data_IF_510741695281
#
_entry.id   IF_510741695281
#
_cell.length_a   1.000
_cell.length_b   1.000
_cell.length_c   1.000
_cell.angle_alpha   90.00
_cell.angle_beta   90.00
_cell.angle_gamma   90.00
#
_symmetry.space_group_name_H-M   'P 1'
#
loop_
_entity.id
_entity.type
_entity.pdbx_description
1 polymer ?
#
# COMPACT_ATOMS: atom_id res chain seq x y z
N UNK A 1 13.52 -27.46 49.17
CA UNK A 1 12.58 -26.50 48.05
C UNK A 1 12.59 -25.39 47.35
N UNK A 2 13.38 -25.72 45.98
CA UNK A 2 13.57 -25.26 44.82
C UNK A 2 12.99 -24.13 44.21
N UNK A 3 13.15 -22.77 44.49
CA UNK A 3 12.37 -22.23 43.43
C UNK A 3 12.80 -21.92 41.93
N UNK A 4 11.83 -22.32 41.54
CA UNK A 4 12.07 -22.23 39.69
C UNK A 4 11.68 -20.61 39.14
N UNK A 5 12.91 -19.97 38.93
CA UNK A 5 12.44 -18.40 38.57
C UNK A 5 12.30 -19.07 37.02
N UNK A 6 11.03 -18.96 36.62
CA UNK A 6 10.27 -19.49 35.28
C UNK A 6 11.42 -17.88 34.72
N UNK A 7 11.87 -18.34 33.35
CA UNK A 7 12.85 -17.52 32.59
C UNK A 7 11.89 -16.56 31.71
N UNK A 8 11.87 -14.96 32.38
CA UNK A 8 10.79 -14.76 31.02
C UNK A 8 10.99 -15.04 29.12
N UNK A 9 9.99 -15.28 28.39
CA UNK A 9 10.35 -15.56 27.33
C UNK A 9 10.94 -14.44 26.80
N UNK A 10 11.97 -14.53 26.10
CA UNK A 10 12.90 -13.51 25.14
C UNK A 10 11.62 -13.01 24.30
N UNK A 11 11.75 -11.56 24.55
CA UNK A 11 10.68 -10.80 23.96
C UNK A 11 11.40 -10.21 23.05
N UNK A 12 11.50 -10.73 21.96
CA UNK A 12 11.98 -9.61 20.42
C UNK A 12 11.38 -8.17 20.61
N UNK A 13 12.37 -7.52 20.68
CA UNK A 13 11.84 -5.86 20.54
C UNK A 13 12.29 -5.15 19.08
N UNK A 14 11.30 -4.90 18.67
CA UNK A 14 11.67 -4.64 17.43
C UNK A 14 11.23 -3.11 17.33
N UNK A 15 12.51 -1.90 17.15
CA UNK A 15 12.13 -0.72 17.00
C UNK A 15 11.51 -0.02 15.84
N UNK A 16 10.29 0.69 16.25
CA UNK A 16 9.44 1.72 15.03
C UNK A 16 10.71 1.96 13.75
N UNK A 17 11.70 2.20 14.04
CA UNK A 17 12.84 3.53 13.63
C UNK A 17 13.47 3.06 12.82
N UNK A 18 13.79 1.60 13.03
CA UNK A 18 14.68 0.82 12.19
C UNK A 18 14.11 0.08 11.34
N UNK A 19 12.80 -0.79 11.23
CA UNK A 19 11.52 -1.46 10.47
C UNK A 19 11.85 -0.12 9.36
N UNK A 20 10.95 1.43 9.53
CA UNK A 20 11.02 2.36 8.91
C UNK A 20 12.08 2.64 7.36
N UNK A 21 13.10 2.67 8.57
CA UNK A 21 14.32 2.98 7.65
C UNK A 21 14.94 1.47 6.51
N UNK A 22 14.57 0.44 7.20
CA UNK A 22 14.51 -0.31 6.09
C UNK A 22 13.70 -0.55 4.89
N UNK A 23 12.34 0.15 5.27
CA UNK A 23 11.29 0.00 4.30
C UNK A 23 11.73 1.23 3.31
N UNK A 24 12.33 2.37 3.78
CA UNK A 24 12.84 3.20 3.17
C UNK A 24 13.81 3.11 2.29
N UNK A 25 15.28 2.68 3.08
CA UNK A 25 16.05 1.85 2.03
C UNK A 25 15.82 0.70 0.86
N UNK A 26 15.00 -0.16 0.95
CA UNK A 26 14.60 -1.39 -0.38
C UNK A 26 13.57 -0.39 -1.10
N UNK A 27 12.64 0.30 -0.75
CA UNK A 27 11.80 1.25 -1.57
C UNK A 27 12.82 1.81 -2.60
N UNK A 28 13.39 2.61 -2.12
CA UNK A 28 14.24 3.53 -2.72
C UNK A 28 15.10 2.84 -3.75
N UNK A 29 15.81 1.74 -3.25
CA UNK A 29 16.64 0.85 -3.89
C UNK A 29 15.59 0.05 -5.57
N UNK A 30 14.20 -0.39 -4.79
CA UNK A 30 13.36 -0.72 -5.93
C UNK A 30 12.70 0.04 -7.03
N UNK A 31 12.75 0.77 -6.84
CA UNK A 31 12.01 2.80 -7.22
C UNK A 31 13.21 2.50 -8.39
N UNK A 32 14.53 2.89 -7.73
CA UNK A 32 16.01 3.31 -8.38
C UNK A 32 16.00 2.24 -9.43
N UNK A 33 15.82 1.10 -9.76
CA UNK A 33 16.05 0.19 -9.92
C UNK A 33 14.96 0.29 -11.31
N UNK A 34 13.76 0.34 -10.87
CA UNK A 34 12.94 0.07 -11.85
C UNK A 34 12.84 1.32 -12.96
N UNK A 35 13.50 2.45 -12.21
CA UNK A 35 12.92 4.40 -12.97
C UNK A 35 14.27 3.97 -13.96
N UNK A 36 15.53 3.43 -13.66
CA UNK A 36 16.83 2.76 -14.08
C UNK A 36 16.62 2.49 -15.59
N UNK A 37 15.40 1.36 -15.30
CA UNK A 37 15.51 0.23 -15.98
C UNK A 37 14.37 1.02 -17.58
N UNK A 38 13.30 1.68 -16.89
CA UNK A 38 12.13 2.37 -17.67
C UNK A 38 12.96 3.53 -18.51
N UNK A 39 14.21 4.24 -18.25
CA UNK A 39 14.90 4.89 -18.91
C UNK A 39 15.84 4.04 -20.37
N UNK A 40 16.50 3.18 -19.61
CA UNK A 40 16.84 2.51 -21.13
C UNK A 40 15.93 1.91 -21.75
N UNK A 41 15.32 1.46 -21.14
CA UNK A 41 14.22 0.89 -22.67
C UNK A 41 13.82 2.16 -23.73
N UNK A 42 13.40 3.22 -23.32
CA UNK A 42 13.15 4.38 -23.61
C UNK A 42 14.28 4.90 -24.37
N UNK A 43 15.57 5.17 -24.09
CA UNK A 43 17.00 5.23 -24.99
C UNK A 43 16.89 4.64 -25.57
N UNK A 44 16.47 2.83 -25.90
CA UNK A 44 17.09 1.76 -26.56
C UNK A 44 15.15 2.16 -27.91
N UNK A 45 14.50 2.87 -27.55
CA UNK A 45 13.60 2.53 -28.23
C UNK A 45 12.69 0.50 -28.26
N UNK A 46 13.09 0.02 -27.02
CA UNK A 46 12.63 -0.94 -27.20
C UNK A 46 11.19 -1.43 -26.23
N UNK A 47 10.37 -2.21 -26.57
CA UNK A 47 9.36 -2.18 -25.78
C UNK A 47 9.35 -2.78 -24.57
N UNK A 48 9.19 -2.67 -23.56
CA UNK A 48 9.08 -3.53 -22.59
C UNK A 48 9.35 -5.34 -22.09
N UNK A 49 8.26 -5.83 -22.83
CA UNK A 49 9.55 -6.85 -22.64
C UNK A 49 10.43 -7.31 -23.72
N UNK A 50 11.18 -6.25 -24.29
CA UNK A 50 12.18 -6.44 -25.00
C UNK A 50 13.30 -6.03 -23.96
N UNK A 51 13.44 -5.71 -22.79
CA UNK A 51 14.61 -4.58 -22.28
C UNK A 51 15.02 -5.97 -21.25
N UNK A 52 16.24 -6.00 -21.36
CA UNK A 52 16.92 -7.24 -20.41
C UNK A 52 16.78 -6.90 -18.91
N UNK A 53 16.28 -7.76 -18.28
CA UNK A 53 15.84 -7.50 -16.72
C UNK A 53 14.36 -7.15 -16.76
N UNK A 54 13.29 -7.43 -17.58
CA UNK A 54 12.31 -7.89 -17.21
C UNK A 54 11.76 -8.03 -16.08
N UNK A 55 11.77 -8.44 -14.85
CA UNK A 55 11.51 -8.62 -13.29
C UNK A 55 12.01 -7.28 -13.02
N UNK A 56 12.54 -6.04 -13.45
CA UNK A 56 12.59 -4.69 -12.80
C UNK A 56 11.80 -3.71 -13.28
N UNK A 57 10.90 -4.34 -14.22
CA UNK A 57 9.77 -3.59 -14.81
C UNK A 57 8.66 -3.25 -13.72
N UNK A 58 8.60 -1.71 -13.76
CA UNK A 58 7.55 -1.36 -12.69
C UNK A 58 5.74 -1.40 -13.51
N UNK A 59 5.71 -1.76 -14.92
CA UNK A 59 4.03 -1.72 -14.71
C UNK A 59 3.76 -3.69 -14.85
N UNK A 60 4.36 -3.98 -14.55
CA UNK A 60 4.58 -5.68 -14.88
C UNK A 60 4.24 -6.41 -13.33
N UNK A 61 3.45 -7.11 -13.45
CA UNK A 61 2.32 -7.89 -12.47
C UNK A 61 3.24 -8.72 -12.12
N UNK A 62 4.38 -9.51 -12.95
CA UNK A 62 5.46 -10.17 -12.18
C UNK A 62 6.90 -9.71 -12.22
N UNK A 63 6.77 -9.01 -11.60
CA UNK A 63 8.09 -8.34 -11.28
C UNK A 63 8.71 -8.03 -9.48
N UNK A 64 9.74 -7.35 -9.25
CA UNK A 64 10.52 -7.52 -7.69
C UNK A 64 10.05 -6.10 -7.37
N UNK A 65 9.40 -5.04 -7.88
CA UNK A 65 8.25 -4.21 -7.68
C UNK A 65 6.68 -4.22 -6.84
N UNK A 66 6.05 -5.56 -7.90
CA UNK A 66 5.08 -5.93 -7.61
C UNK A 66 5.29 -6.52 -6.29
N UNK A 67 6.08 -7.46 -6.30
CA UNK A 67 6.47 -8.09 -4.80
C UNK A 67 6.66 -7.61 -3.88
N UNK A 68 7.50 -6.24 -3.77
CA UNK A 68 7.73 -5.33 -2.60
C UNK A 68 6.21 -4.48 -2.59
N UNK A 69 5.98 -3.98 -3.48
CA UNK A 69 4.25 -3.60 -3.34
C UNK A 69 3.53 -4.21 -2.29
N UNK A 70 3.35 -5.64 -2.70
CA UNK A 70 2.38 -6.82 -1.85
C UNK A 70 3.10 -7.12 -0.39
N UNK A 71 4.26 -6.71 -0.46
CA UNK A 71 4.91 -7.42 0.92
C UNK A 71 4.88 -6.23 1.93
N UNK A 72 4.87 -4.49 1.40
CA UNK A 72 4.60 -3.26 2.05
C UNK A 72 2.67 -3.47 2.18
N UNK A 73 2.33 -3.92 1.25
CA UNK A 73 1.07 -4.20 2.00
C UNK A 73 0.31 -4.77 2.68
N UNK A 74 0.77 -6.19 2.55
CA UNK A 74 0.76 -7.39 3.74
C UNK A 74 1.35 -6.23 5.14
N UNK A 75 2.13 -6.16 5.07
CA UNK A 75 2.77 -5.75 6.61
C UNK A 75 1.96 -4.29 7.48
N UNK A 76 1.34 -3.77 5.82
CA UNK A 76 0.36 -2.51 6.72
C UNK A 76 -0.96 -3.56 7.29
N UNK A 77 -1.16 -4.23 6.35
CA UNK A 77 -2.39 -4.93 6.98
C UNK A 77 -2.22 -5.37 8.20
N UNK A 78 -0.98 -6.43 8.52
CA UNK A 78 -1.08 -7.60 9.41
C UNK A 78 -0.30 -6.01 10.83
N UNK A 79 -0.03 -4.99 10.77
CA UNK A 79 0.26 -3.99 12.06
C UNK A 79 -1.10 -3.24 11.93
N UNK A 80 -1.86 -3.20 11.23
CA UNK A 80 -3.13 -2.52 11.46
C UNK A 80 -4.31 -3.54 12.39
N UNK A 81 -3.98 -4.88 11.63
CA UNK A 81 -4.80 -6.23 12.31
C UNK A 81 -4.41 -5.76 14.05
N UNK A 82 -2.89 -6.13 14.20
CA UNK A 82 -2.40 -5.86 15.73
C UNK A 82 -3.17 -4.76 16.37
N UNK A 83 -3.05 -3.76 15.93
CA UNK A 83 -3.53 -2.59 15.94
C UNK A 83 -5.08 -2.72 16.51
N UNK A 84 -5.78 -3.14 16.10
CA UNK A 84 -6.93 -3.80 15.94
C UNK A 84 -7.45 -4.39 17.41
N UNK A 85 -6.71 -5.06 17.51
CA UNK A 85 -6.47 -6.28 18.74
C UNK A 85 -6.32 -5.56 20.45
N UNK A 86 -5.24 -4.45 19.71
CA UNK A 86 -4.72 -3.56 21.55
C UNK A 86 -5.69 -3.27 21.37
N UNK A 87 -6.57 -1.79 20.73
CA UNK A 87 -7.49 -1.28 20.82
C UNK A 87 -8.71 -2.01 21.22
N UNK A 88 -9.16 -3.09 20.83
CA UNK A 88 -10.10 -4.43 21.46
C UNK A 88 -9.65 -4.20 22.90
N UNK A 89 -8.41 -5.48 23.26
CA UNK A 89 -8.19 -4.83 24.71
C UNK A 89 -8.12 -3.48 25.45
N UNK A 90 -7.72 -2.51 24.94
CA UNK A 90 -8.00 -0.97 25.68
C UNK A 90 -9.81 -0.89 25.70
N UNK A 91 -10.54 -2.01 25.34
CA UNK A 91 -11.78 -1.54 24.89
C UNK A 91 -12.03 -0.29 24.10
N UNK A 92 -11.31 0.46 23.40
CA UNK A 92 -11.26 1.78 22.35
C UNK A 92 -12.24 0.99 21.52
N UNK A 93 -13.04 2.18 20.95
CA UNK A 93 -14.66 2.21 19.85
C UNK A 93 -13.50 1.71 18.25
N UNK A 94 -12.01 2.06 18.39
CA UNK A 94 -11.31 2.22 16.76
C UNK A 94 -11.28 1.28 16.58
N UNK A 95 -11.09 -0.29 17.24
CA UNK A 95 -11.13 -1.58 16.90
C UNK A 95 -10.87 -1.68 15.71
N UNK A 96 -12.85 -1.59 15.31
CA UNK A 96 -12.94 -1.95 14.44
C UNK A 96 -12.78 -1.15 12.88
N UNK A 97 -12.82 -0.55 12.97
CA UNK A 97 -12.09 0.78 11.64
C UNK A 97 -10.27 0.01 11.63
N UNK A 98 -9.49 -0.45 12.38
CA UNK A 98 -8.25 -0.60 12.45
C UNK A 98 -8.70 -2.22 11.58
N UNK A 99 -9.71 -2.99 12.15
CA UNK A 99 -9.54 -4.76 12.08
C UNK A 99 -10.01 -4.10 9.87
N UNK A 100 -10.63 -3.15 9.63
CA UNK A 100 -11.47 -3.32 8.65
C UNK A 100 -10.42 -2.52 7.69
N UNK A 101 -9.36 -1.93 7.76
CA UNK A 101 -8.38 -1.33 7.53
C UNK A 101 -6.88 -2.37 7.12
N UNK A 102 -7.23 -2.87 8.30
CA UNK A 102 -6.38 -4.33 7.86
C UNK A 102 -6.61 -5.42 7.25
N UNK A 103 -7.29 -5.77 6.57
CA UNK A 103 -7.95 -6.43 6.03
C UNK A 103 -8.12 -5.64 4.54
N UNK A 104 -8.78 -4.91 4.46
CA UNK A 104 -8.72 -3.87 3.06
C UNK A 104 -6.98 -4.15 2.47
N UNK A 105 -6.22 -3.65 3.82
CA UNK A 105 -4.46 -4.28 3.08
C UNK A 105 -4.25 -5.40 2.47
N UNK A 106 -4.78 -6.04 3.33
CA UNK A 106 -4.28 -7.65 3.14
C UNK A 106 -5.03 -7.99 1.89
N UNK A 107 -6.16 -7.58 1.31
CA UNK A 107 -6.71 -7.45 0.12
C UNK A 107 -6.22 -6.94 -1.38
N UNK A 108 -5.51 -5.73 -0.98
CA UNK A 108 -4.97 -5.46 -1.56
C UNK A 108 -3.12 -6.05 -1.75
N UNK A 109 -2.85 -6.32 -0.64
CA UNK A 109 -1.59 -6.97 -1.15
C UNK A 109 -2.02 -8.84 -1.90
N UNK A 110 -3.14 -8.80 -1.84
CA UNK A 110 -3.55 -9.98 -2.26
C UNK A 110 -3.98 -10.01 -3.77
N UNK A 111 -4.55 -8.82 -4.68
CA UNK A 111 -4.84 -7.84 -5.33
C UNK A 111 -3.53 -7.54 -6.42
N UNK A 112 -2.56 -6.94 -5.90
CA UNK A 112 -1.56 -6.64 -5.97
C UNK A 112 -0.74 -7.89 -6.46
N UNK A 113 -0.28 -8.94 -5.96
CA UNK A 113 0.18 -10.28 -6.07
C UNK A 113 -0.47 -11.17 -7.45
N UNK A 114 -1.92 -10.53 -7.77
CA UNK A 114 -2.58 -11.74 -8.71
C UNK A 114 -3.44 -11.51 -9.16
N UNK A 115 -3.27 -9.73 -9.68
CA UNK A 115 -3.69 -8.94 -10.57
C UNK A 115 -5.60 -9.29 -10.52
N UNK A 116 -5.81 -9.19 -9.19
CA UNK A 116 -7.62 -9.60 -9.36
C UNK A 116 -8.02 -8.16 -10.17
N UNK A 117 -7.81 -7.30 -10.05
CA UNK A 117 -8.64 -6.12 -10.67
C UNK A 117 -8.27 -6.07 -12.30
N UNK A 118 -7.24 -6.65 -12.78
CA UNK A 118 -7.23 -6.34 -13.80
C UNK A 118 -8.09 -7.75 -14.68
N UNK A 119 -8.35 -8.81 -13.88
CA UNK A 119 -9.86 -9.73 -14.25
C UNK A 119 -11.03 -9.40 -13.60
N UNK A 120 -11.21 -8.42 -13.06
CA UNK A 120 -12.69 -7.79 -12.57
C UNK A 120 -12.45 -6.72 -13.99
N UNK A 121 -11.74 -6.20 -14.53
CA UNK A 121 -11.74 -5.15 -15.49
C UNK A 121 -12.28 -5.82 -16.92
N UNK A 122 -11.37 -7.18 -16.94
CA UNK A 122 -12.36 -8.09 -18.22
C UNK A 122 -13.19 -8.44 -18.17
N UNK A 123 -13.56 -9.05 -16.82
CA UNK A 123 -15.23 -9.31 -16.79
C UNK A 123 -16.30 -8.58 -16.77
N UNK A 124 -15.82 -7.06 -17.12
CA UNK A 124 -16.95 -5.85 -17.58
C UNK A 124 -16.67 -5.23 -19.01
N UNK A 125 -16.26 -6.46 -19.81
CA UNK A 125 -16.69 -6.34 -21.12
C UNK A 125 -18.16 -5.97 -21.57
N UNK A 126 -18.87 -5.68 -20.77
CA UNK A 126 -20.34 -5.18 -20.97
C UNK A 126 -20.15 -3.64 -20.76
N UNK A 127 -19.27 -2.92 -20.24
CA UNK A 127 -19.36 -1.21 -20.05
C UNK A 127 -18.88 -0.92 -21.09
N UNK A 128 -19.17 0.41 -21.28
CA UNK A 128 -19.37 0.73 -22.86
C UNK A 128 -17.36 1.05 -22.61
N UNK A 129 -17.16 1.05 -23.76
CA UNK A 129 -15.43 1.76 -24.17
C UNK A 129 -15.35 2.88 -23.22
N UNK A 130 -14.62 3.19 -22.57
CA UNK A 130 -13.90 4.71 -21.72
C UNK A 130 -12.93 5.05 -22.54
N UNK A 131 -13.17 6.33 -22.68
CA UNK A 131 -12.04 7.38 -23.36
C UNK A 131 -11.20 7.98 -22.46
N UNK A 132 -9.66 8.25 -22.62
CA UNK A 132 -8.90 9.34 -21.43
C UNK A 132 -8.88 9.09 -20.28
N UNK A 133 -9.21 9.75 -19.54
CA UNK A 133 -9.03 9.42 -18.00
C UNK A 133 -9.60 8.07 -17.44
N UNK A 134 -10.82 7.54 -18.13
CA UNK A 134 -11.30 6.33 -17.61
C UNK A 134 -11.14 5.07 -18.48
N UNK A 135 -9.64 5.29 -19.39
CA UNK A 135 -9.25 4.30 -20.55
C UNK A 135 -9.11 2.73 -19.69
N UNK A 136 -8.90 2.71 -18.03
CA UNK A 136 -8.90 1.83 -17.25
C UNK A 136 -9.93 1.50 -16.82
N UNK A 137 -10.59 0.44 -17.35
CA UNK A 137 -11.99 -0.37 -17.21
C UNK A 137 -12.21 -0.23 -15.66
N UNK A 138 -11.36 -0.20 -14.53
CA UNK A 138 -11.88 -0.60 -13.29
C UNK A 138 -11.66 0.68 -12.80
N UNK A 139 -10.94 1.38 -13.01
CA UNK A 139 -11.52 3.24 -12.52
C UNK A 139 -12.93 3.40 -12.41
N UNK A 140 -13.50 3.10 -12.96
CA UNK A 140 -15.04 3.15 -13.21
C UNK A 140 -15.72 2.53 -11.97
N UNK A 141 -15.23 1.77 -11.77
CA UNK A 141 -15.64 1.18 -10.53
C UNK A 141 -14.82 1.60 -9.29
N UNK A 142 -13.91 1.10 -9.66
CA UNK A 142 -12.54 1.99 -8.20
C UNK A 142 -13.31 3.21 -7.83
N UNK A 143 -13.63 4.31 -8.60
CA UNK A 143 -13.75 5.81 -7.46
C UNK A 143 -14.66 5.49 -7.16
N UNK A 144 -16.38 4.76 -7.11
CA UNK A 144 -17.60 5.07 -6.10
C UNK A 144 -16.90 4.27 -5.11
N UNK A 145 -15.89 3.48 -5.67
CA UNK A 145 -15.56 2.23 -3.86
C UNK A 145 -14.64 3.04 -3.11
N UNK A 146 -13.49 3.92 -3.57
CA UNK A 146 -12.71 4.87 -2.67
C UNK A 146 -13.79 6.07 -1.99
N UNK A 147 -14.65 6.45 -3.02
CA UNK A 147 -15.35 7.41 -1.93
C UNK A 147 -16.06 6.90 -0.99
N UNK A 148 -17.18 6.06 -1.29
CA UNK A 148 -17.51 5.22 0.36
C UNK A 148 -16.93 4.81 0.73
N UNK A 149 -15.75 4.40 0.64
CA UNK A 149 -14.71 3.51 1.64
C UNK A 149 -14.29 5.18 2.09
N UNK A 150 -13.91 5.96 2.17
CA UNK A 150 -13.67 7.79 2.34
C UNK A 150 -14.91 8.14 3.28
N UNK A 151 -16.11 8.39 3.01
CA UNK A 151 -17.30 8.52 3.87
C UNK A 151 -17.60 7.67 5.05
N UNK A 152 -17.16 6.29 4.84
CA UNK A 152 -17.67 5.50 5.26
C UNK A 152 -16.43 5.09 7.10
N UNK A 153 -14.96 5.64 6.34
CA UNK A 153 -14.13 5.96 7.63
C UNK A 153 -14.15 7.34 8.05
N UNK A 154 -15.01 8.18 7.47
CA UNK A 154 -15.35 9.46 8.50
C UNK A 154 -15.50 9.25 10.18
N UNK A 155 -16.18 8.39 10.55
CA UNK A 155 -16.48 8.38 11.53
C UNK A 155 -15.14 7.37 12.74
N UNK A 156 -14.49 6.97 12.05
CA UNK A 156 -13.07 6.07 12.70
C UNK A 156 -12.20 7.08 12.27
N UNK A 157 -11.78 8.04 11.78
CA UNK A 157 -11.00 9.04 11.24
C UNK A 157 -11.68 10.03 13.04
N UNK A 158 -12.66 10.96 12.93
CA UNK A 158 -12.77 11.64 13.79
C UNK A 158 -12.60 11.09 15.57
N UNK A 159 -12.84 9.64 15.75
CA UNK A 159 -12.82 8.73 17.14
C UNK A 159 -11.42 9.11 17.07
N UNK A 160 -9.79 9.04 16.06
CA UNK A 160 -8.91 8.69 16.80
C UNK A 160 -7.81 10.13 16.62
N UNK A 161 -7.37 10.64 18.13
CA UNK A 161 -6.02 10.86 17.73
C UNK A 161 -5.82 11.91 16.81
N UNK A 162 -6.08 13.38 16.66
CA UNK A 162 -5.57 14.03 15.45
C UNK A 162 -4.45 14.19 14.91
N UNK A 163 -3.65 13.44 16.00
CA UNK A 163 -2.18 13.24 15.04
C UNK A 163 -2.15 12.20 14.30
N UNK A 164 -2.87 10.96 14.36
CA UNK A 164 -3.06 9.70 14.16
C UNK A 164 -4.09 10.14 12.97
N UNK A 165 -4.96 10.53 12.96
CA UNK A 165 -5.99 10.89 11.95
C UNK A 165 -5.09 11.36 10.36
N UNK A 166 -4.48 12.28 10.90
CA UNK A 166 -3.81 13.31 10.18
C UNK A 166 -2.56 12.65 9.35
N UNK A 167 -2.31 11.59 10.03
CA UNK A 167 -0.86 10.71 9.57
C UNK A 167 -1.73 10.06 8.51
N UNK A 168 -2.91 9.49 8.62
CA UNK A 168 -3.56 8.35 7.98
C UNK A 168 -4.18 9.19 6.76
N UNK A 169 -4.88 10.12 6.97
CA UNK A 169 -5.00 11.14 5.61
C UNK A 169 -4.33 11.50 4.58
N UNK A 170 -2.88 11.98 5.24
CA UNK A 170 -1.94 11.87 4.00
C UNK A 170 -1.44 10.93 3.88
N UNK A 171 -1.12 9.58 4.59
CA UNK A 171 -1.12 8.14 3.62
C UNK A 171 -1.81 7.94 2.71
N UNK A 172 -2.99 7.95 3.14
CA UNK A 172 -4.13 7.53 1.66
C UNK A 172 -4.64 8.32 0.87
N UNK A 173 -4.35 9.93 0.81
CA UNK A 173 -4.45 11.09 0.40
C UNK A 173 -3.10 10.54 -0.86
N UNK A 174 -1.93 10.48 -0.50
CA UNK A 174 -0.49 9.91 -1.21
C UNK A 174 -1.04 8.86 -1.70
N UNK A 175 -1.25 7.06 -1.23
CA UNK A 175 -1.58 6.32 -1.86
C UNK A 175 -3.01 6.20 -3.18
N UNK A 176 -3.82 6.84 -2.64
CA UNK A 176 -5.37 6.79 -3.78
C UNK A 176 -4.57 8.01 -4.99
N UNK A 177 -3.65 8.81 -4.50
CA UNK A 177 -3.27 9.70 -5.43
C UNK A 177 -2.59 9.24 -6.13
N UNK A 178 -2.19 8.09 -6.32
CA UNK A 178 -1.14 7.47 -7.20
C UNK A 178 -1.82 6.62 -8.03
N UNK A 179 -2.68 5.55 -6.99
CA UNK A 179 -3.79 4.57 -7.67
C UNK A 179 -4.45 5.17 -8.68
N UNK A 180 -5.62 6.12 -8.47
CA UNK A 180 -6.54 6.75 -9.11
C UNK A 180 -6.08 7.86 -9.94
N UNK A 181 -5.40 8.96 -8.77
CA UNK A 181 -5.05 10.31 -10.20
C UNK A 181 -4.04 10.17 -10.92
N UNK A 182 -2.79 9.49 -10.62
CA UNK A 182 -1.67 9.39 -11.97
C UNK A 182 -2.34 8.57 -12.79
N UNK A 183 -2.94 7.10 -12.29
CA UNK A 183 -3.09 6.37 -13.06
C UNK A 183 -4.40 7.21 -14.48
N UNK A 184 -5.24 7.92 -13.94
CA UNK A 184 -6.25 8.80 -14.38
C UNK A 184 -5.30 9.44 -15.54
N UNK A 185 -4.40 10.18 -15.52
CA UNK A 185 -3.45 10.92 -15.97
C UNK A 185 -2.41 10.13 -16.83
N UNK A 186 -2.24 8.98 -16.37
CA UNK A 186 -1.65 7.74 -17.33
C UNK A 186 -2.41 7.46 -18.65
N UNK A 187 -3.60 7.05 -18.28
CA UNK A 187 -4.47 6.33 -19.27
C UNK A 187 -5.16 7.23 -20.50
N UNK A 188 -4.87 9.29 -20.12
CA UNK A 188 -5.25 9.94 -20.78
C UNK A 188 -4.03 10.26 -22.05
N UNK A 189 -2.48 9.81 -21.24
CA UNK A 189 -1.63 9.60 -22.51
C UNK A 189 -1.07 8.74 -23.01
N UNK A 190 -1.60 7.73 -22.72
CA UNK A 190 -1.60 6.25 -22.99
C UNK A 190 -3.11 6.32 -24.30
N UNK A 191 -3.80 7.06 -24.28
CA UNK A 191 -4.90 7.27 -24.88
C UNK A 191 -4.25 8.24 -26.02
N UNK A 192 -3.61 9.59 -26.20
CA UNK A 192 -3.26 9.85 -26.83
C UNK A 192 -1.93 9.96 -27.42
N UNK A 193 -0.96 9.22 -27.15
CA UNK A 193 0.52 8.97 -27.58
C UNK A 193 0.66 7.68 -27.36
N UNK A 194 0.18 6.66 -26.95
CA UNK A 194 0.21 5.23 -26.61
C UNK A 194 1.23 5.62 -25.55
N UNK A 195 1.82 4.50 -25.31
CA UNK A 195 2.88 3.96 -23.93
C UNK A 195 4.29 4.33 -24.77
N UNK A 196 4.52 6.27 -24.44
CA UNK A 196 5.50 6.57 -24.58
C UNK A 196 6.05 7.36 -23.61
N UNK A 197 7.21 7.74 -23.56
CA UNK A 197 8.31 8.00 -22.19
C UNK A 197 7.64 8.75 -21.24
N UNK A 198 6.59 9.75 -21.64
CA UNK A 198 5.63 10.52 -20.63
C UNK A 198 4.67 9.61 -19.68
N UNK A 199 4.09 8.35 -20.61
CA UNK A 199 3.41 7.37 -20.23
C UNK A 199 4.84 6.90 -19.05
N UNK A 200 5.58 6.08 -19.23
CA UNK A 200 6.57 6.04 -18.63
C UNK A 200 6.74 5.76 -17.32
N UNK A 201 7.02 7.88 -17.32
CA UNK A 201 7.31 8.30 -16.60
C UNK A 201 6.12 8.78 -15.17
N UNK A 202 4.64 8.89 -16.32
CA UNK A 202 3.75 8.58 -15.28
C UNK A 202 3.48 7.46 -14.38
N UNK A 203 3.38 6.56 -14.94
CA UNK A 203 3.53 4.91 -14.07
C UNK A 203 4.76 4.81 -12.87
N UNK A 204 6.04 5.34 -13.44
CA UNK A 204 7.03 5.36 -12.02
C UNK A 204 6.31 6.16 -10.75
N UNK A 205 5.98 7.35 -11.43
CA UNK A 205 5.57 8.55 -10.22
C UNK A 205 3.97 7.39 -9.77
N UNK A 206 3.12 6.60 -10.02
CA UNK A 206 2.67 6.12 -9.77
C UNK A 206 2.78 5.12 -8.52
N UNK A 207 3.59 4.43 -9.06
CA UNK A 207 4.15 3.04 -8.15
C UNK A 207 5.03 3.84 -7.37
N UNK A 208 5.62 4.79 -7.63
CA UNK A 208 6.72 5.47 -6.22
C UNK A 208 5.56 6.43 -5.07
N UNK A 209 4.34 6.79 -5.80
CA UNK A 209 3.12 7.11 -4.72
C UNK A 209 2.56 6.08 -4.08
N UNK A 210 2.23 5.25 -4.51
CA UNK A 210 1.50 4.13 -3.75
C UNK A 210 2.31 3.16 -2.68
N UNK A 211 4.03 3.29 -2.63
CA UNK A 211 4.84 2.63 -1.95
C UNK A 211 5.13 4.13 -0.79
N UNK A 212 5.32 4.90 -1.06
CA UNK A 212 5.14 6.01 -0.40
C UNK A 212 4.40 6.18 0.49
N UNK A 213 3.35 6.12 0.05
CA UNK A 213 1.85 5.88 1.04
C UNK A 213 1.48 5.01 1.65
N UNK A 214 1.93 4.05 1.74
CA UNK A 214 1.58 2.52 2.15
C UNK A 214 2.88 2.72 3.66
N UNK A 215 4.34 3.51 3.49
CA UNK A 215 4.99 3.22 3.94
C UNK A 215 4.55 4.85 4.90
N UNK A 216 3.98 5.81 4.52
CA UNK A 216 3.24 6.37 5.75
C UNK A 216 2.41 5.84 6.29
N UNK A 217 1.51 5.20 6.09
CA UNK A 217 0.73 3.93 7.00
C UNK A 217 1.05 3.61 7.72
N UNK A 218 2.08 2.62 7.45
CA UNK A 218 2.83 1.83 8.59
C UNK A 218 3.14 2.64 9.33
N UNK A 219 3.90 3.89 9.11
CA UNK A 219 4.29 4.47 10.37
C UNK A 219 3.44 5.53 11.35
N UNK A 220 2.31 5.52 10.49
CA UNK A 220 1.30 6.33 10.84
C UNK A 220 0.46 5.24 12.10
N UNK A 221 0.45 4.02 12.16
CA UNK A 221 0.20 2.89 12.79
C UNK A 221 0.98 2.86 14.07
N UNK A 222 2.44 2.33 13.64
CA UNK A 222 3.31 1.78 14.59
C UNK A 222 3.35 2.87 15.69
N UNK A 223 3.46 4.74 15.04
CA UNK A 223 3.20 5.94 16.07
C UNK A 223 2.10 5.94 16.80
N UNK A 224 0.67 5.20 16.44
CA UNK A 224 -0.31 5.09 17.36
C UNK A 224 -0.18 4.28 18.15
N UNK A 225 0.35 3.06 17.80
CA UNK A 225 0.51 1.75 19.02
C UNK A 225 1.62 2.41 20.19
N UNK A 226 2.21 2.65 19.54
CA UNK A 226 3.75 3.50 20.73
C UNK A 226 3.19 4.59 21.77
N UNK A 227 2.16 5.60 21.07
CA UNK A 227 1.80 6.61 21.60
C UNK A 227 0.26 6.20 22.72
N UNK A 228 -0.52 5.28 22.18
CA UNK A 228 -1.90 4.87 23.16
C UNK A 228 -1.58 3.54 23.57
N UNK A 229 -0.57 2.63 22.75
CA UNK A 229 -1.01 1.26 23.62
C UNK A 229 0.48 1.08 24.17
N UNK A 230 1.32 1.85 24.76
CA UNK A 230 2.36 1.72 25.43
C UNK A 230 3.88 0.66 24.78
N UNK A 231 3.73 1.14 23.25
CA UNK A 231 5.02 0.30 22.63
C UNK A 231 5.24 -1.22 22.14
N UNK A 232 5.27 -1.96 21.50
CA UNK A 232 6.02 -3.31 21.20
C UNK A 232 5.64 -4.32 22.71
N UNK A 233 6.04 -4.31 23.70
CA UNK A 233 5.82 -4.95 24.64
C UNK A 233 4.02 -5.45 24.92
N UNK A 234 3.64 -6.35 23.98
CA UNK A 234 2.36 -7.14 23.60
C UNK A 234 2.79 -7.96 24.74
N UNK A 235 2.22 -7.72 26.12
CA UNK A 235 1.80 -9.15 26.62
C UNK A 235 0.27 -9.30 26.05
N UNK A 236 0.95 -10.48 24.98
CA UNK A 236 0.19 -11.37 24.44
C UNK A 236 -0.37 -12.13 25.77
N UNK A 237 -1.68 -11.99 26.33
CA UNK A 237 -2.21 -12.82 28.14
C UNK A 237 -3.03 -14.20 26.90
N UNK A 238 -1.59 -14.95 26.86
CA UNK A 238 -2.38 -16.66 26.62
C UNK A 238 -3.75 -16.54 27.64
N UNK A 239 -4.72 -16.55 27.45
CA UNK A 239 -5.53 -17.46 28.31
C UNK A 239 -5.27 -19.03 28.37
#
# INVERSE_FOLDING_TARGET
MTTHTASSPAAVRFSPKAILRILWIVTSIVLTLGFLREIIGALQGLQTSQITFFYLALNSEVSLPTWWSSLLLATAGILMIICSYAERAGAHRTWLGWRVLGIGFLYASLDEAAALHEWFGEGFKWLPDSTGALNFRWVVVGIPIVIAVGLLFLPFLFRLPRRTAMRLVVAGAVFVGGALGVEMISAMVDFAEGRSFTYQLLMACEEAMEMIGVILGIRAVLLHIDATLGGPAFRIATT
#
